data_IF_008723895905
#
_entry.id   IF_008723895905
#
_cell.length_a   1.000
_cell.length_b   1.000
_cell.length_c   1.000
_cell.angle_alpha   90.00
_cell.angle_beta   90.00
_cell.angle_gamma   90.00
#
_symmetry.space_group_name_H-M   'P 1'
#
loop_
_entity.id
_entity.type
_entity.pdbx_description
1 polymer ?
#
# COMPACT_ATOMS: atom_id res chain seq x y z
N UNK A 1 -15.02 6.68 -24.15
CA UNK A 1 -13.83 6.20 -23.76
C UNK A 1 -13.48 5.97 -22.57
N UNK A 2 -12.72 5.03 -22.24
CA UNK A 2 -12.37 4.64 -21.03
C UNK A 2 -11.55 5.42 -20.30
N UNK A 3 -11.52 5.76 -19.12
CA UNK A 3 -10.96 6.74 -18.81
C UNK A 3 -8.88 6.08 -17.95
N UNK A 4 -8.08 6.46 -19.19
CA UNK A 4 -7.18 5.33 -18.63
C UNK A 4 -6.75 5.66 -17.67
N UNK A 5 -5.92 5.04 -17.61
CA UNK A 5 -5.04 4.81 -16.15
C UNK A 5 -3.80 5.82 -16.46
N UNK A 6 -4.30 7.15 -15.13
CA UNK A 6 -3.14 8.31 -15.82
C UNK A 6 -1.58 7.58 -15.11
N UNK A 7 -0.49 8.41 -15.48
CA UNK A 7 0.66 7.93 -15.21
C UNK A 7 0.88 8.26 -14.05
N UNK A 8 0.26 9.50 -13.10
CA UNK A 8 0.46 9.72 -11.83
C UNK A 8 -0.20 7.98 -10.89
N UNK A 9 -1.59 7.83 -11.43
CA UNK A 9 -2.14 6.80 -10.54
C UNK A 9 -1.17 5.56 -10.55
N UNK A 10 -0.64 5.47 -12.38
CA UNK A 10 -0.04 4.57 -12.42
C UNK A 10 1.33 4.42 -12.07
N UNK A 11 2.01 5.46 -11.34
CA UNK A 11 3.42 5.20 -10.34
C UNK A 11 2.50 4.92 -9.08
N UNK A 12 1.56 5.55 -9.10
CA UNK A 12 1.24 5.27 -7.53
C UNK A 12 0.90 3.54 -7.23
N UNK A 13 0.17 3.23 -8.36
CA UNK A 13 0.15 1.67 -7.95
C UNK A 13 1.68 0.92 -7.79
N UNK A 14 2.60 1.69 -8.76
CA UNK A 14 4.02 0.33 -8.74
C UNK A 14 4.74 0.98 -7.79
N UNK A 15 4.06 2.01 -6.66
CA UNK A 15 5.05 2.03 -5.10
C UNK A 15 4.13 1.29 -4.26
N UNK A 16 3.08 0.96 -5.02
CA UNK A 16 2.90 -0.23 -3.57
C UNK A 16 3.27 -1.54 -3.61
N UNK A 17 3.96 -1.45 -2.12
CA UNK A 17 5.04 -2.74 -1.41
C UNK A 17 4.25 -4.34 -1.97
N UNK A 18 2.91 -4.60 -1.69
CA UNK A 18 2.43 -5.86 -1.82
C UNK A 18 1.02 -5.59 -1.67
N UNK A 19 0.27 -6.89 -1.76
CA UNK A 19 -1.54 -6.51 -1.95
C UNK A 19 -1.80 -6.35 -0.90
N UNK A 20 -1.33 -6.70 0.31
CA UNK A 20 -1.50 -6.66 1.55
C UNK A 20 -2.09 -5.32 1.95
N UNK A 21 -0.55 -4.52 1.26
CA UNK A 21 -0.55 -2.88 2.04
C UNK A 21 -1.93 -2.31 0.97
N UNK A 22 -2.09 -2.79 -0.15
CA UNK A 22 -3.23 -2.45 -1.03
C UNK A 22 -4.32 -2.58 -0.40
N UNK A 23 -4.96 -3.45 -0.25
CA UNK A 23 -5.99 -3.81 0.77
C UNK A 23 -6.16 -3.27 1.73
N UNK A 24 -4.96 -3.45 2.63
CA UNK A 24 -4.89 -2.32 4.05
C UNK A 24 -5.25 -0.83 3.64
N UNK A 25 -4.86 0.18 2.83
CA UNK A 25 -4.71 0.91 2.34
C UNK A 25 -6.34 1.27 1.62
N UNK A 26 -6.99 0.73 1.23
CA UNK A 26 -8.27 0.86 0.79
C UNK A 26 -9.53 -0.15 1.82
N UNK A 27 -9.22 -0.47 2.80
CA UNK A 27 -9.66 -0.20 3.87
C UNK A 27 -10.25 0.51 4.57
N UNK A 28 -8.82 0.92 5.16
CA UNK A 28 -8.60 2.44 5.85
C UNK A 28 -9.45 3.42 4.99
N UNK A 29 -9.44 3.37 3.40
CA UNK A 29 -9.94 4.35 2.89
C UNK A 29 -11.58 4.12 2.81
N UNK A 30 -11.97 3.00 2.94
CA UNK A 30 -13.62 2.72 3.31
C UNK A 30 -14.06 3.29 4.40
N UNK A 31 -13.39 3.33 5.61
CA UNK A 31 -13.94 3.50 6.61
C UNK A 31 -12.83 5.13 7.38
N UNK A 32 -13.12 5.98 6.98
CA UNK A 32 -12.02 6.90 7.04
C UNK A 32 -12.13 7.53 8.70
N UNK A 33 -13.34 7.48 9.13
CA UNK A 33 -13.45 7.57 10.97
C UNK A 33 -13.18 6.09 12.14
N UNK A 34 -12.59 5.65 11.39
CA UNK A 34 -12.78 3.81 12.06
C UNK A 34 -11.01 4.17 12.39
N UNK A 35 -11.11 3.58 13.95
CA UNK A 35 -9.62 3.42 14.54
C UNK A 35 -8.89 2.05 14.54
N UNK A 36 -7.85 1.34 13.49
CA UNK A 36 -7.15 0.58 13.66
C UNK A 36 -5.70 0.25 14.35
N UNK A 37 -5.97 -0.80 14.59
CA UNK A 37 -4.60 -1.60 15.26
C UNK A 37 -4.29 -2.77 14.50
N UNK A 38 -2.88 -3.41 15.04
CA UNK A 38 -2.54 -4.62 14.08
C UNK A 38 -3.60 -5.60 14.53
N UNK A 39 -4.38 -5.57 15.58
CA UNK A 39 -5.29 -6.98 15.58
C UNK A 39 -6.29 -7.18 15.13
N UNK A 40 -6.95 -5.69 15.12
CA UNK A 40 -7.91 -5.12 13.62
C UNK A 40 -7.70 -5.54 12.49
N UNK A 41 -6.38 -5.21 11.70
CA UNK A 41 -6.35 -5.11 10.71
C UNK A 41 -5.86 -6.69 10.51
N UNK A 42 -5.36 -7.33 11.42
CA UNK A 42 -4.94 -8.70 11.01
C UNK A 42 -5.61 -9.77 11.17
N UNK A 43 -6.89 -9.70 11.87
CA UNK A 43 -8.14 -9.98 11.88
C UNK A 43 -9.29 -9.70 10.53
N UNK A 44 -9.15 -8.44 9.83
CA UNK A 44 -10.06 -8.36 8.72
C UNK A 44 -9.25 -8.91 7.34
N UNK A 45 -7.84 -8.95 7.12
CA UNK A 45 -7.50 -9.52 6.19
C UNK A 45 -6.64 -10.60 6.24
N UNK A 46 -6.75 -11.41 7.36
CA UNK A 46 -5.77 -12.74 7.74
C UNK A 46 -4.62 -12.42 7.49
N UNK A 47 -3.69 -11.40 7.99
CA UNK A 47 -2.71 -11.32 8.13
C UNK A 47 -1.97 -12.00 9.92
N UNK A 48 -0.88 -12.14 9.51
CA UNK A 48 0.21 -12.40 10.84
C UNK A 48 0.40 -11.04 11.60
N UNK A 49 0.02 -10.87 13.28
CA UNK A 49 0.15 -10.11 13.69
C UNK A 49 1.50 -9.13 13.20
N UNK A 50 2.38 -9.77 12.78
CA UNK A 50 3.96 -9.12 12.35
C UNK A 50 3.60 -8.41 10.80
N UNK A 51 3.06 -9.07 9.95
CA UNK A 51 2.61 -8.44 8.78
C UNK A 51 1.41 -7.29 9.24
N UNK A 52 0.40 -7.13 10.48
CA UNK A 52 -0.20 -6.05 10.46
C UNK A 52 0.77 -5.00 10.74
N UNK A 53 1.29 -5.63 11.75
CA UNK A 53 2.53 -4.09 12.34
C UNK A 53 2.82 -3.08 11.08
N UNK A 54 3.32 -3.90 10.49
CA UNK A 54 4.19 -3.91 9.16
C UNK A 54 3.79 -3.24 8.12
N UNK A 55 2.63 -3.71 7.83
CA UNK A 55 1.54 -2.39 6.81
C UNK A 55 1.59 -1.67 7.96
N UNK A 56 0.55 -0.99 8.62
CA UNK A 56 0.47 -0.08 9.66
C UNK A 56 1.28 0.86 9.75
N UNK A 57 2.56 0.26 9.71
CA UNK A 57 4.26 1.05 9.78
C UNK A 57 3.89 1.69 8.37
N UNK A 58 4.13 0.72 8.00
CA UNK A 58 4.63 1.41 6.30
C UNK A 58 3.22 2.24 5.84
N UNK A 59 2.48 2.48 6.03
CA UNK A 59 1.31 3.38 5.15
C UNK A 59 1.57 4.53 6.47
N UNK A 60 1.61 4.29 7.48
CA UNK A 60 1.95 5.74 8.52
C UNK A 60 3.47 6.09 7.81
N UNK A 61 4.09 5.90 7.68
CA UNK A 61 5.59 6.52 6.82
C UNK A 61 4.66 6.81 5.65
N UNK A 62 4.56 6.37 4.66
CA UNK A 62 3.95 6.95 3.77
C UNK A 62 2.75 7.85 3.58
N UNK A 63 2.27 8.21 4.95
CA UNK A 63 1.90 9.39 4.76
C UNK A 63 0.09 8.74 4.78
N UNK A 64 -0.31 7.89 4.39
CA UNK A 64 -1.94 7.35 4.07
C UNK A 64 -2.62 7.37 5.29
N UNK A 65 -2.30 6.87 6.85
CA UNK A 65 -2.77 6.86 7.73
C UNK A 65 -1.90 7.46 8.79
N UNK A 66 -2.29 7.95 10.03
CA UNK A 66 -1.87 8.53 11.52
C UNK A 66 -2.04 8.00 12.75
N UNK A 67 -1.11 7.63 13.24
CA UNK A 67 -1.22 7.66 14.83
C UNK A 67 -2.05 8.65 15.65
N UNK A 68 -3.21 7.99 16.65
CA UNK A 68 -3.77 8.49 17.19
C UNK A 68 -3.48 9.23 18.72
N UNK A 69 -3.22 10.35 18.36
CA UNK A 69 -2.71 11.04 20.07
C UNK A 69 -3.27 10.09 21.24
N UNK A 70 -2.18 9.64 22.11
CA UNK A 70 -2.54 9.08 23.11
C UNK A 70 -2.54 7.76 23.11
N UNK A 71 -3.57 6.98 22.01
CA UNK A 71 -3.25 5.88 21.83
C UNK A 71 -2.31 5.07 21.11
N UNK A 72 -1.22 4.30 21.48
CA UNK A 72 -0.19 4.21 21.01
C UNK A 72 -0.64 2.51 20.34
N UNK A 73 -0.08 2.46 18.81
CA UNK A 73 -0.36 1.66 18.08
C UNK A 73 -1.82 1.72 17.08
N UNK A 74 -2.82 2.48 17.69
CA UNK A 74 -3.90 2.88 16.89
C UNK A 74 -3.51 4.17 15.73
N UNK A 75 -4.40 3.68 14.57
CA UNK A 75 -3.95 4.75 13.70
C UNK A 75 -5.18 5.00 12.93
N UNK A 76 -5.44 5.72 11.81
CA UNK A 76 -6.74 6.67 11.56
C UNK A 76 -6.44 6.50 9.70
N UNK A 77 -7.11 6.60 9.18
CA UNK A 77 -7.02 6.88 7.92
C UNK A 77 -7.18 8.45 7.72
N UNK A 78 -5.59 9.24 7.22
CA UNK A 78 -5.38 10.45 7.08
C UNK A 78 -4.43 11.10 6.33
N UNK A 79 -4.69 10.68 4.81
CA UNK A 79 -3.66 11.25 3.94
C UNK A 79 -3.17 12.39 4.48
N UNK A 80 -1.92 12.36 4.09
CA UNK A 80 -0.94 13.63 4.78
C UNK A 80 -1.22 15.09 3.66
N UNK A 81 -1.81 14.41 2.59
CA UNK A 81 -1.66 15.96 1.49
C UNK A 81 -2.41 15.50 0.61
N UNK A 82 -3.54 16.65 -0.11
CA UNK A 82 -4.76 16.55 -0.75
C UNK A 82 -4.35 15.73 -2.10
N UNK A 83 -3.39 16.00 -2.88
CA UNK A 83 -3.48 14.84 -3.84
C UNK A 83 -3.06 13.30 -3.57
N UNK A 84 -2.46 13.37 -2.49
CA UNK A 84 -2.41 11.33 -2.06
C UNK A 84 -3.62 11.14 -1.86
N UNK A 85 -4.58 11.75 -0.99
CA UNK A 85 -5.75 11.64 -0.98
C UNK A 85 -6.69 11.19 -2.29
N UNK A 86 -6.72 12.15 -3.01
CA UNK A 86 -7.18 12.35 -4.53
C UNK A 86 -6.25 11.00 -4.91
N UNK A 87 -5.51 10.17 -5.05
CA UNK A 87 -5.06 9.14 -5.49
C UNK A 87 -5.60 8.14 -5.31
N UNK A 88 -5.66 8.00 -3.70
CA UNK A 88 -6.02 6.85 -2.82
C UNK A 88 -7.48 6.78 -3.64
N UNK A 89 -8.44 7.87 -4.00
CA UNK A 89 -9.84 7.77 -4.33
C UNK A 89 -9.87 7.06 -5.67
N UNK A 90 -9.07 7.56 -6.49
CA UNK A 90 -8.72 7.34 -8.27
C UNK A 90 -8.81 5.91 -7.86
N UNK A 91 -7.29 5.23 -7.10
CA UNK A 91 -7.22 3.96 -7.18
C UNK A 91 -8.33 3.23 -7.01
N UNK A 92 -9.03 3.59 -5.72
CA UNK A 92 -10.46 2.58 -5.23
C UNK A 92 -11.58 2.76 -6.31
N UNK A 93 -11.82 3.60 -7.00
CA UNK A 93 -12.39 3.29 -8.10
C UNK A 93 -11.99 2.19 -9.42
N UNK A 94 -10.69 2.89 -9.50
CA UNK A 94 -10.01 2.08 -10.58
C UNK A 94 -10.24 0.47 -10.33
N UNK A 95 -9.51 0.19 -8.94
CA UNK A 95 -9.61 -1.60 -8.81
C UNK A 95 -10.69 -1.52 -8.53
N UNK A 96 -12.28 -1.17 -8.44
CA UNK A 96 -13.04 -1.72 -8.17
C UNK A 96 -13.72 -2.21 -9.74
N UNK A 97 -13.12 -1.78 -10.74
CA UNK A 97 -13.40 -1.78 -11.95
C UNK A 97 -12.31 -2.92 -13.00
N UNK A 98 -11.04 -2.89 -12.45
CA UNK A 98 -10.14 -3.43 -12.73
C UNK A 98 -9.18 -4.23 -11.51
N UNK A 99 -9.98 -4.83 -10.59
CA UNK A 99 -9.18 -5.67 -9.76
C UNK A 99 -8.14 -6.59 -10.11
N UNK A 100 -8.10 -7.24 -11.14
CA UNK A 100 -6.98 -8.35 -12.07
C UNK A 100 -6.56 -7.38 -12.18
N UNK A 101 -6.13 -6.40 -13.23
CA UNK A 101 -4.93 -5.75 -13.75
C UNK A 101 -3.80 -4.82 -12.90
N UNK A 102 -5.01 -4.33 -11.44
CA UNK A 102 -4.11 -3.86 -10.48
C UNK A 102 -3.83 -4.86 -9.93
N UNK A 103 -4.12 -6.23 -9.29
CA UNK A 103 -3.12 -6.91 -9.10
C UNK A 103 -1.98 -7.40 -9.50
N UNK A 104 -2.37 -7.90 -11.14
CA UNK A 104 -1.13 -7.79 -11.65
C UNK A 104 -0.12 -7.25 -11.90
N UNK A 105 -0.25 -5.63 -11.68
CA UNK A 105 0.57 -4.66 -11.42
C UNK A 105 1.50 -4.84 -10.44
N UNK A 106 0.84 -4.86 -9.55
CA UNK A 106 1.82 -5.06 -8.20
C UNK A 106 2.79 -6.27 -7.99
N UNK A 107 1.92 -7.82 -8.27
CA UNK A 107 2.94 -8.87 -8.40
C UNK A 107 3.60 -8.63 -9.31
N UNK A 108 3.17 -7.95 -10.68
CA UNK A 108 4.55 -8.31 -11.51
C UNK A 108 6.30 -7.04 -10.88
N UNK A 109 5.31 -6.04 -10.39
CA UNK A 109 6.16 -4.90 -9.85
C UNK A 109 7.35 -5.62 -8.64
N UNK A 110 6.42 -6.57 -7.66
CA UNK A 110 7.16 -7.41 -6.46
C UNK A 110 7.54 -8.33 -7.24
N UNK A 111 7.33 -9.18 -8.18
CA UNK A 111 8.34 -10.34 -9.02
C UNK A 111 9.55 -9.40 -9.20
N UNK A 112 9.57 -8.55 -9.86
CA UNK A 112 11.21 -8.15 -10.60
C UNK A 112 11.55 -7.29 -9.83
N UNK A 113 11.27 -7.19 -8.61
CA UNK A 113 11.88 -6.21 -7.62
C UNK A 113 12.61 -7.20 -7.02
N UNK A 114 11.82 -8.69 -6.82
CA UNK A 114 12.50 -9.63 -6.01
C UNK A 114 13.96 -9.96 -6.82
N UNK A 115 13.65 -10.57 -8.37
CA UNK A 115 14.31 -11.32 -9.41
C UNK A 115 15.70 -10.45 -8.72
N UNK A 116 15.35 -8.67 -9.17
CA UNK A 116 16.66 -7.69 -9.27
C UNK A 116 16.81 -7.63 -8.14
N UNK A 117 16.49 -7.96 -6.86
CA UNK A 117 17.40 -8.11 -5.53
C UNK A 117 18.27 -9.58 -5.45
N UNK A 118 17.76 -10.45 -5.94
CA UNK A 118 18.28 -11.91 -5.80
C UNK A 118 19.43 -11.49 -6.92
N UNK A 119 19.56 -10.67 -7.84
CA UNK A 119 20.25 -10.72 -8.97
C UNK A 119 21.77 -9.66 -7.98
N UNK A 120 21.05 -8.97 -7.41
CA UNK A 120 22.08 -7.74 -7.05
C UNK A 120 22.90 -8.70 -5.82
N UNK A 121 22.39 -9.36 -5.15
CA UNK A 121 22.49 -10.33 -4.40
C UNK A 121 23.94 -11.31 -4.67
N UNK A 122 23.09 -11.64 -5.68
CA UNK A 122 23.99 -13.07 -6.31
C UNK A 122 25.64 -12.49 -7.35
N UNK A 123 25.14 -10.96 -7.67
CA UNK A 123 26.57 -10.43 -8.13
C UNK A 123 27.14 -9.39 -7.28
N UNK A 124 26.81 -9.01 -6.55
CA UNK A 124 27.12 -8.29 -5.26
C UNK A 124 27.48 -6.65 -5.93
N UNK A 125 26.24 -6.13 -6.78
CA UNK A 125 27.44 -4.90 -7.27
C UNK A 125 25.99 -4.03 -6.65
N UNK A 126 26.19 -4.23 -6.64
CA UNK A 126 26.12 -3.54 -6.21
C UNK A 126 25.38 -2.65 -5.72
N UNK A 127 25.25 -2.05 -5.91
CA UNK A 127 24.78 -2.02 -5.48
C UNK A 127 23.65 -1.58 -5.59
N UNK A 128 24.00 -1.77 -5.45
CA UNK A 128 23.47 -1.01 -5.51
C UNK A 128 22.86 -0.49 -5.15
N UNK A 129 23.47 -0.62 -5.03
CA UNK A 129 22.30 -0.83 -5.63
C UNK A 129 22.09 -0.49 -5.64
N UNK A 130 21.99 -0.37 -5.93
CA UNK A 130 21.75 -0.07 -5.56
C UNK A 130 21.85 0.31 -5.61
#
# INVERSE_FOLDING_TARGET
MTSPLSNELRRFIHSIASIPHLEAMLLLHHSPGQEWDEAALARRLYLSHEQATNVLADLSASGICAPIPNQPGRFMYAPSFSELGELIDQLANYYALNLIEVTNMIHSKANAGRLVHLFADAFKFNKDTK
#
